data_IF_506016583137
#
_entry.id   IF_506016583137
#
_cell.length_a   1.000
_cell.length_b   1.000
_cell.length_c   1.000
_cell.angle_alpha   90.00
_cell.angle_beta   90.00
_cell.angle_gamma   90.00
#
_symmetry.space_group_name_H-M   'P 1'
#
loop_
_entity.id
_entity.type
_entity.pdbx_description
1 polymer ?
#
# COMPACT_ATOMS: atom_id res chain seq x y z
N UNK A 1 2.16 12.00 38.36
CA UNK A 1 3.41 11.93 37.90
C UNK A 1 3.88 13.22 36.90
N UNK A 2 3.08 13.23 35.78
CA UNK A 2 3.38 14.47 35.14
C UNK A 2 4.49 14.20 33.15
N UNK A 3 4.43 13.23 33.55
CA UNK A 3 5.79 12.38 32.89
C UNK A 3 5.13 11.64 31.54
N UNK A 4 3.71 11.77 30.72
CA UNK A 4 2.94 10.68 30.17
C UNK A 4 4.18 11.22 28.66
N UNK A 5 3.74 12.35 28.04
CA UNK A 5 4.01 12.27 26.76
C UNK A 5 6.28 12.08 26.90
N UNK A 6 6.75 12.64 27.81
CA UNK A 6 7.88 11.94 27.31
C UNK A 6 8.20 10.46 27.73
N UNK A 7 7.46 9.75 28.58
CA UNK A 7 7.20 8.02 28.87
C UNK A 7 6.87 7.45 27.28
N UNK A 8 5.84 8.10 26.59
CA UNK A 8 5.50 7.74 24.81
C UNK A 8 6.39 8.10 24.39
N UNK A 9 7.16 8.78 23.98
CA UNK A 9 8.72 9.32 23.17
C UNK A 9 9.48 8.29 23.31
N UNK A 10 9.76 8.22 24.71
CA UNK A 10 10.64 7.29 24.83
C UNK A 10 10.62 5.93 25.00
N UNK A 11 9.46 5.19 24.98
CA UNK A 11 8.96 4.15 24.32
C UNK A 11 9.15 3.59 23.07
N UNK A 12 8.70 4.68 22.04
CA UNK A 12 8.96 4.56 20.31
C UNK A 12 10.31 4.95 20.44
N UNK A 13 11.09 5.32 20.79
CA UNK A 13 12.64 5.38 20.74
C UNK A 13 12.92 4.01 21.00
N UNK A 14 12.41 3.62 22.39
CA UNK A 14 13.52 1.95 22.73
C UNK A 14 12.86 0.88 21.76
N UNK A 15 11.84 1.06 21.11
CA UNK A 15 11.31 -0.08 20.06
C UNK A 15 11.79 0.08 18.76
N UNK A 16 12.91 1.32 18.61
CA UNK A 16 13.44 1.38 17.09
C UNK A 16 12.50 2.44 16.63
N UNK A 17 11.28 3.10 16.48
CA UNK A 17 10.88 3.81 15.51
C UNK A 17 11.61 4.65 15.26
N UNK A 18 11.89 4.51 13.29
CA UNK A 18 12.25 5.35 12.96
C UNK A 18 11.68 6.86 12.61
N UNK A 19 10.21 6.97 13.16
CA UNK A 19 9.75 8.01 12.84
C UNK A 19 8.78 8.26 14.10
N UNK A 20 8.58 9.56 15.02
CA UNK A 20 7.27 9.49 15.84
C UNK A 20 6.48 11.10 15.51
N UNK A 21 5.74 10.87 15.39
CA UNK A 21 4.38 12.41 15.24
C UNK A 21 3.71 12.44 16.75
N UNK A 22 2.69 13.53 16.46
CA UNK A 22 2.25 13.64 17.87
C UNK A 22 0.82 13.61 17.47
N UNK A 23 0.00 12.74 17.80
CA UNK A 23 -1.43 12.16 17.02
C UNK A 23 -2.52 12.91 19.02
N UNK A 24 -3.88 12.43 18.57
CA UNK A 24 -4.86 12.31 19.97
C UNK A 24 -4.95 10.93 19.76
N UNK A 25 -5.48 10.71 20.84
CA UNK A 25 -6.44 8.91 21.24
C UNK A 25 -7.72 8.66 19.19
N UNK A 26 -8.39 10.24 19.25
CA UNK A 26 -9.08 10.31 18.19
C UNK A 26 -9.13 10.14 16.90
N UNK A 27 -7.91 10.66 16.66
CA UNK A 27 -7.20 10.82 15.88
C UNK A 27 -6.68 9.78 14.96
N UNK A 28 -6.09 9.39 15.97
CA UNK A 28 -5.10 7.53 15.51
C UNK A 28 -6.28 6.73 15.54
N UNK A 29 -7.34 6.33 16.39
CA UNK A 29 -7.91 5.16 15.57
C UNK A 29 -8.89 5.60 14.75
N UNK A 30 -9.24 7.40 14.18
CA UNK A 30 -9.68 6.98 12.78
C UNK A 30 -8.99 6.89 11.91
N UNK A 31 -8.07 7.62 11.93
CA UNK A 31 -6.73 7.10 11.12
C UNK A 31 -6.22 5.60 10.72
N UNK A 32 -6.21 4.85 11.19
CA UNK A 32 -5.73 3.69 11.63
C UNK A 32 -7.08 2.76 11.15
N UNK A 33 -8.22 2.84 11.90
CA UNK A 33 -9.67 2.01 11.25
C UNK A 33 -9.94 2.60 10.28
N UNK A 34 -9.05 3.83 9.45
CA UNK A 34 -10.31 3.81 8.08
C UNK A 34 -9.05 3.47 6.94
N UNK A 35 -7.32 3.34 7.20
CA UNK A 35 -6.62 2.80 6.54
C UNK A 35 -6.63 1.53 6.40
N UNK A 36 -7.18 1.03 7.73
CA UNK A 36 -6.99 -0.77 7.33
C UNK A 36 -7.92 -1.71 6.58
N UNK A 37 -9.15 -0.35 6.60
CA UNK A 37 -10.35 -0.90 5.88
C UNK A 37 -9.69 -0.41 4.24
N UNK A 38 -9.26 0.77 4.56
CA UNK A 38 -8.84 1.38 2.59
C UNK A 38 -8.11 0.62 2.55
N UNK A 39 -6.51 1.88 2.10
CA UNK A 39 -6.07 1.32 1.34
C UNK A 39 -4.45 0.09 2.06
N UNK A 40 -4.69 -0.01 3.31
CA UNK A 40 -4.00 -0.83 4.10
C UNK A 40 -3.73 -2.55 3.29
N UNK A 41 -5.23 -3.12 3.76
CA UNK A 41 -5.66 -4.16 4.26
C UNK A 41 -6.86 -4.63 3.29
N UNK A 42 -8.16 -4.26 3.46
CA UNK A 42 -9.07 -4.63 2.94
C UNK A 42 -9.25 -4.24 1.50
N UNK A 43 -8.75 -2.99 0.42
CA UNK A 43 -8.76 -2.86 -0.92
C UNK A 43 -7.77 -3.19 -1.79
N UNK A 44 -6.51 -3.19 -0.60
CA UNK A 44 -5.23 -3.79 -1.59
C UNK A 44 -6.08 -5.63 -1.47
N UNK A 45 -6.71 -6.44 -0.51
CA UNK A 45 -6.95 -7.62 -0.89
C UNK A 45 -8.11 -7.79 -1.73
N UNK A 46 -9.25 -7.18 -1.72
CA UNK A 46 -9.79 -7.08 -2.74
C UNK A 46 -10.03 -6.78 -4.05
N UNK A 47 -8.60 -5.55 -4.35
CA UNK A 47 -8.20 -5.88 -6.29
C UNK A 47 -7.09 -6.56 -6.00
N UNK A 48 -6.05 -7.45 -5.60
CA UNK A 48 -5.65 -8.43 -6.10
C UNK A 48 -6.86 -10.04 -6.26
N UNK A 49 -7.07 -9.99 -5.16
CA UNK A 49 -8.35 -11.21 -5.38
C UNK A 49 -8.81 -10.89 -6.60
N UNK A 50 -9.87 -9.78 -6.99
CA UNK A 50 -10.43 -9.19 -7.81
C UNK A 50 -10.02 -9.56 -9.26
N UNK A 51 -8.30 -9.20 -9.49
CA UNK A 51 -7.88 -9.28 -10.65
C UNK A 51 -7.32 -11.05 -10.68
N UNK A 52 -6.74 -11.52 -9.51
CA UNK A 52 -6.85 -13.22 -9.45
C UNK A 52 -7.87 -13.82 -10.44
N UNK A 53 -8.83 -13.73 -9.85
CA UNK A 53 -9.89 -14.13 -10.35
C UNK A 53 -10.30 -13.96 -11.44
N UNK A 54 -10.70 -13.34 -12.15
CA UNK A 54 -10.62 -12.68 -13.61
C UNK A 54 -9.81 -13.27 -14.51
N UNK A 55 -8.13 -13.03 -14.12
CA UNK A 55 -7.21 -13.82 -14.87
C UNK A 55 -6.94 -15.22 -14.78
N UNK A 56 -7.98 -16.04 -13.50
CA UNK A 56 -8.14 -17.61 -13.49
C UNK A 56 -9.27 -17.92 -14.65
N UNK A 57 -10.06 -17.51 -14.31
CA UNK A 57 -11.65 -17.55 -15.41
C UNK A 57 -11.12 -17.23 -16.76
N UNK A 58 -10.63 -16.53 -17.02
CA UNK A 58 -9.85 -16.56 -18.39
C UNK A 58 -9.10 -17.37 -18.54
N UNK A 59 -8.34 -18.70 -18.27
CA UNK A 59 -7.84 -19.83 -18.29
C UNK A 59 -6.00 -19.00 -18.39
N UNK A 60 -5.67 -18.49 -17.52
CA UNK A 60 -4.25 -18.04 -17.15
C UNK A 60 -3.73 -19.39 -16.02
N UNK A 61 -3.13 -19.59 -15.81
CA UNK A 61 -2.09 -20.43 -14.83
C UNK A 61 -2.46 -19.59 -13.35
N UNK A 62 -1.89 -20.32 -12.49
CA UNK A 62 -2.79 -20.38 -10.79
C UNK A 62 -1.21 -18.88 -10.38
N UNK A 63 0.06 -19.48 -11.30
CA UNK A 63 1.63 -18.62 -11.20
C UNK A 63 1.25 -17.48 -11.91
N UNK A 64 0.95 -17.43 -13.51
CA UNK A 64 0.82 -16.20 -13.72
C UNK A 64 -0.01 -15.41 -13.30
N UNK A 65 -1.58 -15.55 -12.68
CA UNK A 65 -2.43 -15.08 -12.28
C UNK A 65 -2.01 -14.03 -11.10
N UNK A 66 -1.31 -14.68 -10.11
CA UNK A 66 -0.63 -14.72 -9.06
C UNK A 66 1.07 -13.58 -9.22
N UNK A 67 1.71 -13.81 -10.50
CA UNK A 67 2.65 -12.97 -10.14
C UNK A 67 2.30 -11.34 -11.16
N UNK A 68 1.21 -11.20 -12.07
CA UNK A 68 0.60 -10.28 -12.45
C UNK A 68 -0.52 -9.16 -11.49
N UNK A 69 -0.53 -9.97 -10.10
CA UNK A 69 -1.23 -9.09 -8.87
C UNK A 69 -0.16 -9.08 -8.29
N UNK A 70 -0.03 -10.15 -7.18
CA UNK A 70 0.70 -10.13 -5.51
C UNK A 70 1.99 -9.62 -6.07
N UNK A 71 2.80 -10.19 -6.87
CA UNK A 71 4.35 -10.23 -6.96
C UNK A 71 4.73 -9.20 -7.31
N UNK A 72 4.23 -9.22 -9.01
CA UNK A 72 4.45 -7.34 -9.49
C UNK A 72 4.20 -6.19 -8.45
N UNK A 73 3.11 -6.26 -7.58
CA UNK A 73 2.95 -5.34 -7.19
C UNK A 73 3.56 -4.69 -6.21
N UNK A 74 3.73 -6.34 -5.03
CA UNK A 74 4.63 -6.55 -3.51
C UNK A 74 6.12 -6.26 -4.10
N UNK A 75 6.40 -6.72 -4.91
CA UNK A 75 8.15 -7.05 -5.42
C UNK A 75 8.85 -5.99 -5.98
N UNK A 76 8.72 -5.98 -7.12
CA UNK A 76 8.51 -4.92 -8.25
C UNK A 76 8.27 -3.27 -7.92
N UNK A 77 6.97 -3.15 -8.15
CA UNK A 77 6.42 -1.68 -8.22
C UNK A 77 6.45 -1.21 -6.73
N UNK A 78 5.60 -1.51 -5.85
CA UNK A 78 5.61 -0.92 -4.70
C UNK A 78 6.88 -0.62 -3.66
N UNK A 79 8.23 -0.99 -4.31
CA UNK A 79 9.50 -0.50 -3.46
C UNK A 79 10.01 0.20 -4.20
N UNK A 80 9.56 1.02 -5.51
CA UNK A 80 9.98 2.37 -6.66
C UNK A 80 8.97 2.94 -6.12
N UNK A 81 7.72 2.91 -5.40
CA UNK A 81 6.62 3.84 -5.08
C UNK A 81 7.11 4.28 -3.33
N UNK A 82 7.52 3.15 -2.75
CA UNK A 82 8.33 3.51 -1.61
C UNK A 82 9.25 4.11 -1.21
N UNK A 83 10.51 4.35 -2.22
CA UNK A 83 12.00 4.88 -2.51
C UNK A 83 11.65 6.32 -3.13
N UNK A 84 10.47 6.13 -3.96
CA UNK A 84 10.89 7.12 -4.59
C UNK A 84 9.24 8.38 -5.45
N UNK A 85 8.27 7.25 -4.67
CA UNK A 85 6.80 7.82 -4.72
C UNK A 85 6.49 7.38 -6.36
N UNK A 86 5.19 7.43 -6.64
CA UNK A 86 4.32 6.97 -7.77
C UNK A 86 4.46 7.49 -9.16
N UNK A 87 4.94 8.87 -8.85
CA UNK A 87 5.65 9.39 -10.09
C UNK A 87 6.55 8.96 -10.46
N UNK A 88 7.46 8.55 -9.86
CA UNK A 88 8.66 7.90 -10.44
C UNK A 88 8.86 6.40 -10.74
N UNK A 89 7.69 5.67 -9.97
CA UNK A 89 7.19 4.53 -10.45
C UNK A 89 6.63 4.43 -12.59
N UNK A 90 5.39 5.50 -12.61
CA UNK A 90 5.27 6.03 -13.64
C UNK A 90 6.30 5.79 -14.89
N UNK A 91 7.37 7.08 -14.48
CA UNK A 91 8.31 7.19 -15.44
C UNK A 91 9.40 5.88 -15.36
N UNK A 92 9.55 4.76 -14.72
CA UNK A 92 10.21 3.78 -14.63
C UNK A 92 9.91 2.59 -15.54
N UNK A 93 8.09 2.99 -15.59
CA UNK A 93 7.33 1.95 -16.44
C UNK A 93 7.51 2.17 -17.79
N UNK A 94 7.10 1.46 -18.84
CA UNK A 94 6.99 1.75 -20.19
C UNK A 94 5.48 2.34 -20.88
N UNK A 95 5.93 3.21 -21.71
CA UNK A 95 4.79 4.22 -21.98
C UNK A 95 3.22 3.32 -21.91
N UNK A 96 3.54 2.53 -22.89
CA UNK A 96 2.08 1.77 -22.91
C UNK A 96 1.52 1.24 -21.16
N UNK A 97 2.11 1.15 -20.04
CA UNK A 97 2.18 0.79 -18.79
C UNK A 97 0.97 1.87 -18.14
N UNK A 98 2.22 2.85 -18.20
CA UNK A 98 1.61 4.51 -17.86
C UNK A 98 0.54 5.10 -18.57
N UNK A 99 0.47 4.95 -19.66
CA UNK A 99 -1.03 5.48 -20.38
C UNK A 99 -1.72 4.74 -20.02
N UNK A 100 -1.85 2.93 -19.83
CA UNK A 100 -3.05 2.69 -19.02
C UNK A 100 -3.04 2.74 -18.05
N UNK A 101 -2.46 2.80 -16.77
CA UNK A 101 -2.37 3.15 -15.69
C UNK A 101 -3.47 5.04 -15.74
N UNK A 102 -3.06 5.32 -16.20
CA UNK A 102 -3.61 7.50 -16.26
C UNK A 102 -5.05 6.88 -16.90
N UNK A 103 -5.30 5.91 -18.21
CA UNK A 103 -6.74 5.98 -18.61
C UNK A 103 -7.39 5.17 -17.84
N UNK A 104 -7.21 4.25 -15.94
CA UNK A 104 -7.76 3.76 -15.82
C UNK A 104 -7.88 3.65 -14.05
N UNK A 105 -7.06 4.74 -13.60
CA UNK A 105 -7.06 5.44 -12.70
C UNK A 105 -8.73 5.89 -12.28
N UNK A 106 -9.22 6.77 -13.43
CA UNK A 106 -10.39 7.57 -12.78
C UNK A 106 -11.84 6.31 -13.44
N UNK A 107 -11.19 5.40 -13.18
CA UNK A 107 -12.45 3.99 -13.39
C UNK A 107 -12.16 3.47 -12.39
N UNK A 108 -11.28 3.23 -11.04
CA UNK A 108 -11.01 2.42 -10.15
C UNK A 108 -11.57 3.53 -8.91
#
# INVERSE_FOLDING_TARGET
TGKAEEKAIAMGVAIGSGYLYKTTFEKEVYSDLYGERGCLMGAIHGMFLAQYQVLRERGHSPSEAFNETVEEATQSLYPLIGANGMDWMYEACSTTARRGAIDWSPKF
#
